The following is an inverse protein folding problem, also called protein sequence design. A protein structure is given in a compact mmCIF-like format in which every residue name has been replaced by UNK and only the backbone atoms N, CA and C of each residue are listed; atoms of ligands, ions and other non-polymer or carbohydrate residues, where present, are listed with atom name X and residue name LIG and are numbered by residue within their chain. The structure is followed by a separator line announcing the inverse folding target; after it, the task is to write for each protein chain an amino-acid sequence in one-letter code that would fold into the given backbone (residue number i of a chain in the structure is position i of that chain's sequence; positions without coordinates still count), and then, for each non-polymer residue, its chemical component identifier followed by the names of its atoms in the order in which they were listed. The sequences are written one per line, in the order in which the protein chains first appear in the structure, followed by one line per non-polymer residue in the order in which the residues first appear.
data_IF_152559421498
#
_entry.id   IF_152559421498
#
_cell.length_a   1.000
_cell.length_b   1.000
_cell.length_c   1.000
_cell.angle_alpha   90.00
_cell.angle_beta   90.00
_cell.angle_gamma   90.00
#
_symmetry.space_group_name_H-M   'P 1'
#
loop_
_entity.id
_entity.type
_entity.pdbx_description
1 polymer ?
#
# COMPACT_ATOMS: atom_id res chain seq x y z
N UNK A 1 12.89 45.19 -62.19
CA UNK A 1 13.48 43.60 -62.53
C UNK A 1 13.32 42.91 -61.32
N UNK A 2 12.28 41.96 -61.32
CA UNK A 2 11.41 40.62 -61.79
C UNK A 2 12.08 39.69 -60.21
N UNK A 3 11.26 38.73 -60.29
CA UNK A 3 10.00 38.21 -60.84
C UNK A 3 8.95 37.31 -60.24
N UNK A 4 7.69 37.21 -59.77
CA UNK A 4 7.34 35.99 -59.41
C UNK A 4 7.35 34.80 -60.18
N UNK A 5 8.19 33.46 -59.52
CA UNK A 5 8.03 32.41 -60.28
C UNK A 5 6.81 31.82 -58.82
N UNK A 6 5.46 31.42 -59.89
CA UNK A 6 4.62 30.14 -59.47
C UNK A 6 4.88 29.14 -60.27
N UNK A 7 4.02 27.83 -59.75
CA UNK A 7 3.67 26.53 -60.41
C UNK A 7 4.73 25.05 -60.49
N UNK A 8 4.19 24.35 -59.82
CA UNK A 8 3.83 22.82 -59.49
C UNK A 8 5.01 22.02 -59.51
N UNK A 9 5.27 21.14 -58.54
CA UNK A 9 4.96 19.58 -59.06
C UNK A 9 4.31 18.78 -57.74
N UNK A 10 3.34 17.89 -58.15
CA UNK A 10 2.57 16.72 -57.63
C UNK A 10 3.49 15.63 -57.30
N UNK A 11 3.39 14.81 -56.63
CA UNK A 11 3.50 13.96 -57.12
C UNK A 11 3.55 12.57 -55.40
N UNK A 12 2.44 12.03 -54.95
CA UNK A 12 2.07 11.01 -53.93
C UNK A 12 3.48 9.98 -53.90
N UNK A 13 4.21 9.84 -53.06
CA UNK A 13 4.55 8.24 -52.86
C UNK A 13 4.39 7.72 -50.81
N UNK A 14 3.48 6.82 -50.87
CA UNK A 14 3.44 6.12 -49.85
C UNK A 14 4.86 5.46 -49.40
N UNK A 15 5.41 5.35 -48.56
CA UNK A 15 6.56 4.75 -47.94
C UNK A 15 5.75 4.03 -46.16
N UNK A 16 5.47 2.89 -46.66
CA UNK A 16 5.96 2.08 -45.56
C UNK A 16 5.52 2.07 -44.33
N UNK A 17 4.82 1.04 -43.25
CA UNK A 17 4.18 1.10 -42.31
C UNK A 17 5.40 1.38 -41.48
N UNK A 18 5.74 2.44 -40.59
CA UNK A 18 6.19 2.18 -39.08
C UNK A 18 5.56 1.41 -38.46
N UNK A 19 6.30 0.11 -38.55
CA UNK A 19 6.07 -0.75 -36.91
C UNK A 19 6.21 -0.04 -35.60
N UNK A 20 5.12 0.20 -35.60
CA UNK A 20 4.75 0.57 -33.76
C UNK A 20 5.76 -0.49 -32.78
N UNK A 21 6.89 0.10 -32.91
CA UNK A 21 7.53 -0.67 -31.94
C UNK A 21 6.58 -0.39 -30.55
N UNK A 22 5.61 -1.51 -29.90
CA UNK A 22 5.29 -1.45 -28.25
C UNK A 22 6.32 -1.35 -27.75
N UNK A 23 7.09 -0.45 -27.63
CA UNK A 23 8.01 -0.12 -26.17
C UNK A 23 7.33 -0.80 -25.23
N UNK A 24 7.86 -1.97 -24.46
CA UNK A 24 7.39 -2.47 -23.51
C UNK A 24 7.99 -1.32 -22.34
N UNK A 25 6.58 -0.74 -21.74
CA UNK A 25 6.70 0.22 -20.77
C UNK A 25 7.35 -0.70 -19.69
N UNK A 26 8.24 -0.63 -18.72
CA UNK A 26 8.53 -1.53 -18.10
C UNK A 26 8.29 -0.56 -16.97
N UNK A 27 7.80 -0.11 -16.33
CA UNK A 27 7.29 0.87 -15.33
C UNK A 27 6.82 -0.36 -14.30
N UNK A 28 8.01 -1.10 -13.74
CA UNK A 28 8.04 -2.16 -12.80
C UNK A 28 7.90 -1.84 -11.26
N UNK A 29 7.98 -0.59 -11.50
CA UNK A 29 7.12 0.19 -9.83
C UNK A 29 6.18 0.67 -10.15
N UNK A 30 5.21 0.49 -9.39
CA UNK A 30 4.22 1.07 -9.02
C UNK A 30 4.16 2.48 -8.68
N UNK A 31 2.94 3.47 -8.52
CA UNK A 31 3.43 4.28 -8.00
C UNK A 31 3.89 4.58 -6.85
N UNK A 32 4.79 5.59 -6.32
CA UNK A 32 5.30 5.76 -5.15
C UNK A 32 4.24 6.38 -4.45
N UNK A 33 3.13 5.77 -3.40
CA UNK A 33 2.82 6.36 -2.72
C UNK A 33 3.03 7.37 -2.28
N UNK A 34 2.35 8.50 -2.06
CA UNK A 34 2.78 9.66 -1.70
C UNK A 34 2.82 10.15 -0.08
N UNK A 35 3.30 10.58 0.62
CA UNK A 35 3.12 10.93 2.00
C UNK A 35 1.71 11.55 1.99
N UNK A 36 1.09 12.51 1.50
CA UNK A 36 -0.25 13.01 1.70
C UNK A 36 -1.52 11.95 1.29
N UNK A 37 -1.16 10.97 0.55
CA UNK A 37 -2.21 10.03 0.42
C UNK A 37 -2.11 8.97 1.57
N UNK A 38 -0.92 8.82 2.42
CA UNK A 38 -0.46 7.67 3.57
C UNK A 38 -1.45 8.53 4.38
N UNK A 39 -1.08 10.01 4.68
CA UNK A 39 -1.70 10.37 6.00
C UNK A 39 -3.16 10.33 6.08
N UNK A 40 -3.70 10.28 4.86
CA UNK A 40 -5.19 10.36 4.48
C UNK A 40 -5.90 8.85 4.83
N UNK A 41 -5.33 8.49 4.19
CA UNK A 41 -5.60 6.66 4.20
C UNK A 41 -5.50 5.68 5.65
N UNK A 42 -4.45 6.59 6.00
CA UNK A 42 -4.07 5.68 7.16
C UNK A 42 -4.38 5.04 8.36
N UNK A 43 -5.89 6.32 9.05
CA UNK A 43 -7.25 6.09 9.82
C UNK A 43 -8.03 5.01 9.08
N UNK A 44 -8.32 4.92 7.60
CA UNK A 44 -9.24 3.94 7.18
C UNK A 44 -8.47 2.68 7.26
N UNK A 45 -7.56 2.33 6.84
CA UNK A 45 -7.08 1.12 6.82
C UNK A 45 -6.53 0.73 8.65
N UNK A 46 -6.39 1.36 9.37
CA UNK A 46 -6.42 1.03 10.69
C UNK A 46 -7.80 0.43 11.14
N UNK A 47 -9.05 1.25 10.68
CA UNK A 47 -10.38 0.75 11.05
C UNK A 47 -10.79 -0.62 10.42
N UNK A 48 -10.39 -0.81 9.19
CA UNK A 48 -10.19 -1.63 7.94
C UNK A 48 -9.42 -3.09 9.03
N UNK A 49 -8.41 -2.86 9.75
CA UNK A 49 -7.73 -3.65 10.51
C UNK A 49 -8.57 -4.31 11.76
N UNK A 50 -8.79 -3.62 12.43
CA UNK A 50 -9.42 -3.57 13.47
C UNK A 50 -10.78 -4.06 13.74
N UNK A 51 -11.71 -3.95 12.34
CA UNK A 51 -12.73 -4.56 11.73
C UNK A 51 -12.62 -5.85 11.65
N UNK A 52 -11.37 -6.73 11.42
CA UNK A 52 -11.42 -8.29 11.66
C UNK A 52 -11.52 -9.09 12.91
N UNK A 53 -12.03 -8.28 13.73
CA UNK A 53 -12.76 -8.40 15.00
C UNK A 53 -14.18 -9.33 15.00
N UNK A 54 -14.91 -9.00 13.95
CA UNK A 54 -16.00 -9.37 14.00
C UNK A 54 -15.87 -10.78 13.20
N UNK A 55 -14.66 -11.35 12.33
CA UNK A 55 -14.92 -12.43 11.70
C UNK A 55 -14.08 -13.39 13.01
N UNK A 56 -13.37 -12.73 14.01
CA UNK A 56 -12.94 -13.36 14.99
C UNK A 56 -13.08 -14.02 16.25
N UNK A 57 -14.27 -13.02 16.37
CA UNK A 57 -15.51 -13.12 17.46
C UNK A 57 -16.83 -14.24 16.93
N UNK A 58 -16.96 -14.74 15.56
CA UNK A 58 -17.27 -15.30 14.83
C UNK A 58 -16.56 -17.14 14.43
N UNK A 59 -15.22 -16.95 14.70
CA UNK A 59 -14.56 -17.33 14.03
C UNK A 59 -13.96 -18.40 12.75
N UNK A 60 -14.50 -17.31 12.33
CA UNK A 60 -14.20 -18.01 10.88
C UNK A 60 -13.06 -17.39 10.12
N UNK A 61 -12.46 -18.42 10.55
CA UNK A 61 -10.75 -18.11 10.72
C UNK A 61 -10.11 -17.93 9.26
N UNK A 62 -10.21 -18.55 8.50
CA UNK A 62 -10.31 -18.32 6.58
C UNK A 62 -10.23 -17.35 6.53
N UNK A 63 -11.61 -16.33 6.52
CA UNK A 63 -11.92 -15.22 6.15
C UNK A 63 -11.34 -14.27 7.04
N UNK A 64 -10.88 -14.61 8.28
CA UNK A 64 -10.41 -13.25 9.29
C UNK A 64 -8.70 -13.40 8.67
N UNK A 65 -8.39 -14.33 8.60
CA UNK A 65 -6.61 -14.27 7.48
C UNK A 65 -6.63 -13.30 6.66
N UNK A 66 -7.81 -13.86 5.70
CA UNK A 66 -7.79 -12.86 4.07
C UNK A 66 -8.03 -11.65 4.52
N UNK A 67 -8.65 -11.01 5.69
CA UNK A 67 -8.81 -9.44 5.52
C UNK A 67 -7.82 -8.85 6.73
N UNK A 68 -7.36 -9.78 7.05
CA UNK A 68 -6.24 -9.07 8.10
C UNK A 68 -5.22 -9.07 7.12
N UNK A 69 -4.65 -9.48 6.33
CA UNK A 69 -3.63 -9.88 5.49
C UNK A 69 -3.77 -8.63 4.49
N UNK A 70 -5.12 -8.62 4.13
CA UNK A 70 -5.25 -7.30 3.15
C UNK A 70 -5.15 -5.93 3.49
N UNK A 71 -6.17 -5.97 4.90
CA UNK A 71 -6.10 -4.47 5.56
C UNK A 71 -4.62 -4.41 6.51
N UNK A 72 -3.77 -5.26 6.90
CA UNK A 72 -2.44 -5.17 7.41
C UNK A 72 -1.72 -4.70 6.06
N UNK A 73 -2.04 -5.25 4.86
CA UNK A 73 -0.70 -5.01 3.96
C UNK A 73 -0.90 -3.46 3.25
N UNK A 74 -1.35 -2.72 3.42
CA UNK A 74 -2.29 -1.60 2.86
C UNK A 74 -1.64 -0.58 4.19
N UNK A 75 -2.06 -0.81 5.35
CA UNK A 75 -1.74 -0.02 6.61
C UNK A 75 0.46 -0.02 6.96
N UNK A 76 0.56 -1.12 6.58
CA UNK A 76 2.14 -1.25 6.35
C UNK A 76 2.42 -0.15 5.52
N UNK A 77 2.09 -0.62 4.32
CA UNK A 77 2.07 0.80 3.40
C UNK A 77 2.52 2.21 3.81
N UNK A 78 1.07 2.43 4.22
CA UNK A 78 1.03 3.92 5.11
C UNK A 78 1.84 4.49 6.18
N UNK A 79 1.78 3.52 6.93
CA UNK A 79 2.90 4.01 8.58
C UNK A 79 4.30 3.87 7.69
N UNK A 80 4.74 2.91 6.85
CA UNK A 80 6.01 3.35 6.69
C UNK A 80 6.50 4.61 5.84
N UNK A 81 5.40 4.86 4.94
CA UNK A 81 5.49 5.82 3.64
C UNK A 81 5.65 7.37 4.99
N UNK A 82 4.86 7.66 5.93
CA UNK A 82 4.71 8.29 7.13
C UNK A 82 6.06 8.23 7.56
N UNK A 83 6.48 7.10 7.97
CA UNK A 83 8.03 7.24 9.26
C UNK A 83 9.22 7.55 7.89
N UNK A 84 9.05 7.28 6.84
CA UNK A 84 9.80 7.98 5.66
C UNK A 84 9.49 9.58 5.89
N UNK A 85 8.36 10.28 6.23
CA UNK A 85 8.42 11.57 6.24
C UNK A 85 8.83 12.09 7.24
N UNK A 86 8.63 11.47 8.37
CA UNK A 86 8.97 12.20 9.54
C UNK A 86 10.88 12.16 9.81
N UNK A 87 10.81 13.65 10.66
CA UNK A 87 12.75 13.73 11.12
C UNK A 87 13.37 12.20 11.81
N UNK A 88 14.43 12.66 11.09
CA UNK A 88 15.14 11.38 11.91
C UNK A 88 15.24 11.11 13.39
N UNK A 89 15.22 11.85 14.39
CA UNK A 89 14.83 11.63 15.56
C UNK A 89 13.44 10.83 15.92
N UNK A 90 12.73 10.85 15.54
CA UNK A 90 11.08 10.32 15.65
C UNK A 90 11.32 9.04 15.30
N UNK A 91 12.00 8.74 13.98
CA UNK A 91 12.08 7.36 13.70
C UNK A 91 12.13 6.23 13.98
N UNK A 92 12.97 6.18 15.13
CA UNK A 92 13.70 5.21 15.97
C UNK A 92 12.81 4.58 16.98
N UNK A 93 11.86 5.39 17.15
CA UNK A 93 10.81 4.95 18.16
C UNK A 93 9.26 4.33 17.43
N UNK A 94 9.15 5.33 16.13
CA UNK A 94 8.06 4.98 15.31
C UNK A 94 8.19 3.72 14.86
N UNK A 95 9.38 3.18 13.86
CA UNK A 95 10.05 2.05 13.60
C UNK A 95 9.91 0.87 14.88
N UNK A 96 10.14 0.95 15.96
CA UNK A 96 9.45 0.15 17.06
C UNK A 96 8.27 -0.23 17.27
N UNK A 97 7.43 0.82 16.94
CA UNK A 97 5.75 0.63 17.04
C UNK A 97 5.65 -0.12 16.21
N UNK A 98 6.05 -0.30 15.01
CA UNK A 98 5.69 -0.79 13.71
C UNK A 98 5.91 -1.48 13.77
N UNK A 99 7.55 -2.17 14.44
CA UNK A 99 7.42 -3.83 13.94
C UNK A 99 7.09 -4.29 15.06
N UNK A 100 6.62 -3.83 16.30
CA UNK A 100 5.73 -4.27 16.84
C UNK A 100 4.61 -4.79 16.35
N UNK A 101 3.37 -3.93 15.92
CA UNK A 101 2.54 -3.79 15.53
C UNK A 101 2.39 -5.39 14.47
N UNK A 102 3.00 -4.98 13.34
CA UNK A 102 3.45 -6.05 12.68
C UNK A 102 3.36 -7.60 12.25
N UNK A 103 4.26 -7.42 13.83
CA UNK A 103 5.04 -8.94 14.73
C UNK A 103 3.64 -9.95 15.02
N UNK A 104 2.70 -8.58 15.56
CA UNK A 104 1.25 -9.33 16.10
C UNK A 104 0.62 -9.86 15.26
N UNK A 105 0.56 -8.70 14.37
CA UNK A 105 -0.43 -9.03 12.89
C UNK A 105 0.15 -10.73 12.49
N UNK A 106 1.17 -10.68 12.07
CA UNK A 106 1.96 -12.04 12.07
C UNK A 106 1.52 -12.91 13.23
N UNK A 107 1.59 -13.03 14.27
CA UNK A 107 1.45 -13.79 14.96
C UNK A 107 -0.27 -14.10 15.27
N UNK A 108 -1.04 -13.24 15.11
CA UNK A 108 -2.17 -13.12 15.19
C UNK A 108 -3.04 -14.28 13.91
N UNK A 109 -1.81 -13.86 12.66
CA UNK A 109 -2.10 -15.22 11.22
C UNK A 109 -1.85 -16.29 11.72
N UNK A 110 -1.12 -16.56 12.33
CA UNK A 110 -0.83 -18.24 12.95
C UNK A 110 -1.84 -19.00 13.50
N UNK A 111 -1.66 -17.75 14.76
CA UNK A 111 -2.96 -18.31 16.13
C UNK A 111 -4.09 -18.83 14.93
N UNK A 112 -4.70 -17.91 14.45
CA UNK A 112 -6.30 -18.10 13.64
C UNK A 112 -5.86 -19.68 12.75
N UNK A 113 -4.56 -19.69 12.37
CA UNK A 113 -4.18 -21.21 11.41
C UNK A 113 -4.58 -21.48 12.35
N UNK A 114 -4.00 -22.26 13.20
CA UNK A 114 -4.01 -22.76 14.42
C UNK A 114 -5.95 -23.09 15.12
N UNK A 115 -6.43 -22.03 15.28
CA UNK A 115 -7.32 -21.73 16.04
C UNK A 115 -7.63 -21.74 17.37
N UNK A 116 -5.75 -21.51 17.74
CA UNK A 116 -5.68 -20.50 19.10
C UNK A 116 -6.65 -19.49 19.42
N UNK A 117 -7.87 -19.20 19.79
CA UNK A 117 -8.26 -18.16 20.02
C UNK A 117 -8.22 -17.54 21.11
N UNK A 118 -7.44 -18.52 22.34
CA UNK A 118 -6.76 -17.52 23.78
C UNK A 118 -5.32 -16.57 22.94
N UNK A 119 -4.66 -17.04 21.83
CA UNK A 119 -3.45 -16.74 21.37
C UNK A 119 -3.84 -15.54 20.32
N UNK A 120 -5.24 -15.61 19.41
CA UNK A 120 -5.45 -14.67 18.82
C UNK A 120 -6.16 -13.47 19.24
N UNK A 121 -7.19 -13.41 20.55
CA UNK A 121 -7.33 -12.41 21.46
C UNK A 121 -6.26 -11.88 21.97
N UNK A 122 -4.65 -12.31 22.52
CA UNK A 122 -3.82 -11.59 23.04
C UNK A 122 -3.50 -11.03 21.49
N UNK A 123 -2.74 -11.25 20.81
CA UNK A 123 -2.49 -10.45 19.67
C UNK A 123 -3.14 -9.52 19.08
N UNK A 124 -4.76 -9.70 18.90
CA UNK A 124 -5.40 -8.53 19.01
C UNK A 124 -5.58 -7.28 19.66
N UNK A 125 -5.46 -8.10 21.25
CA UNK A 125 -5.37 -6.63 22.21
C UNK A 125 -3.95 -5.90 21.90
N UNK A 126 -3.00 -6.48 21.43
CA UNK A 126 -1.47 -6.30 21.20
C UNK A 126 -1.66 -5.13 20.17
N UNK A 127 -2.62 -5.63 18.90
CA UNK A 127 -3.09 -4.91 17.87
C UNK A 127 -3.36 -3.75 18.10
N UNK A 128 -4.42 -3.70 19.21
CA UNK A 128 -4.84 -2.45 19.18
C UNK A 128 -4.21 -1.52 19.98
N UNK A 129 -3.45 -1.81 21.33
CA UNK A 129 -2.92 -1.28 21.89
C UNK A 129 -1.47 -0.92 20.82
N UNK A 130 -0.84 -1.19 20.19
CA UNK A 130 -0.07 -1.06 19.03
C UNK A 130 -0.40 0.63 18.33
N UNK A 131 -1.78 -0.05 17.49
CA UNK A 131 -2.57 1.11 16.55
C UNK A 131 -2.40 2.26 17.49
N UNK A 132 -3.26 2.48 18.55
CA UNK A 132 -2.99 3.47 19.57
C UNK A 132 -2.10 4.31 19.83
N UNK A 133 -1.03 3.64 20.00
CA UNK A 133 0.47 4.58 20.40
C UNK A 133 0.95 4.94 18.92
N UNK A 134 1.00 4.25 18.06
CA UNK A 134 1.23 4.53 16.65
C UNK A 134 0.52 5.77 16.47
N UNK A 135 -0.47 5.79 16.14
CA UNK A 135 -1.59 6.79 15.77
C UNK A 135 -1.37 8.54 17.06
N UNK A 136 -1.23 8.17 17.82
CA UNK A 136 -1.23 9.23 18.60
C UNK A 136 0.55 10.41 18.42
N UNK A 137 1.21 9.40 17.57
CA UNK A 137 2.54 9.40 17.37
C UNK A 137 2.42 10.20 15.74
N UNK A 138 1.80 9.55 15.22
CA UNK A 138 1.82 10.30 13.61
C UNK A 138 1.48 11.83 13.65
#
# INVERSE_FOLDING_TARGET
MATMTCLLFTKEAAILGGEMAYGLDLRMVAPEQTLEEAESEVENHAKALLQVKDLIDSKSWREAQKELRKSSALLKQDIYTIIQGKPGIQRPQLRKLYSYLFNNVTKLDYAAREEDSSRVSQCYDNIVLALNDILSKL
#
